data_IF_376937516383
#
_entry.id   IF_376937516383
#
_cell.length_a   1.000
_cell.length_b   1.000
_cell.length_c   1.000
_cell.angle_alpha   90.00
_cell.angle_beta   90.00
_cell.angle_gamma   90.00
#
_symmetry.space_group_name_H-M   'P 1'
#
loop_
_entity.id
_entity.type
_entity.pdbx_description
1 polymer ?
#
# COMPACT_ATOMS: atom_id res chain seq x y z
N UNK A 1 21.00 -23.42 -5.28
CA UNK A 1 18.87 -23.30 -5.49
C UNK A 1 18.72 -22.76 -6.45
N UNK A 2 17.87 -23.03 -7.24
CA UNK A 2 18.03 -22.48 -9.07
C UNK A 2 16.67 -21.12 -8.55
N UNK A 3 16.97 -20.22 -9.26
CA UNK A 3 15.42 -19.27 -9.71
C UNK A 3 14.50 -19.74 -10.29
N UNK A 4 13.67 -19.23 -10.29
CA UNK A 4 11.99 -19.87 -10.80
C UNK A 4 11.54 -18.80 -11.37
N UNK A 5 11.19 -18.33 -12.60
CA UNK A 5 10.33 -17.21 -13.07
C UNK A 5 9.04 -17.55 -12.71
N UNK A 6 8.23 -17.22 -12.21
CA UNK A 6 6.96 -16.89 -11.50
C UNK A 6 6.40 -15.93 -11.71
N UNK A 7 5.77 -15.18 -12.78
CA UNK A 7 5.14 -14.21 -13.19
C UNK A 7 3.92 -13.94 -12.08
N UNK A 8 3.50 -14.62 -11.62
CA UNK A 8 2.20 -14.22 -10.65
C UNK A 8 1.87 -14.71 -9.55
N UNK A 9 2.91 -14.77 -9.05
CA UNK A 9 3.66 -14.56 -7.41
C UNK A 9 3.04 -13.56 -6.32
N UNK A 10 2.38 -13.68 -4.97
CA UNK A 10 2.29 -12.75 -4.54
C UNK A 10 3.00 -12.66 -3.40
N UNK A 11 3.26 -11.77 -2.48
CA UNK A 11 3.63 -11.79 -0.99
C UNK A 11 3.42 -11.17 -0.01
N UNK A 12 3.22 -11.62 1.27
CA UNK A 12 2.80 -10.48 2.33
C UNK A 12 3.67 -10.09 3.13
N UNK A 13 3.01 -8.69 3.08
CA UNK A 13 4.14 -7.71 3.78
C UNK A 13 3.27 -7.00 4.84
N UNK A 14 3.92 -6.62 6.26
CA UNK A 14 3.10 -5.86 7.64
C UNK A 14 3.20 -4.66 6.82
N UNK A 15 2.11 -4.13 6.90
CA UNK A 15 1.80 -1.92 6.53
C UNK A 15 1.53 -2.00 7.84
N UNK A 16 2.38 -0.53 8.45
CA UNK A 16 2.05 0.04 9.43
C UNK A 16 2.35 1.41 9.75
N UNK A 17 0.91 2.21 10.08
CA UNK A 17 1.18 3.48 9.76
C UNK A 17 0.17 4.00 11.26
N UNK A 18 -0.04 4.98 11.60
CA UNK A 18 -0.46 6.19 12.61
C UNK A 18 -1.67 6.99 11.89
N UNK A 19 -2.73 7.10 13.20
CA UNK A 19 -3.51 7.99 12.64
C UNK A 19 -3.64 8.93 13.81
N UNK A 20 -4.47 10.11 13.91
CA UNK A 20 -4.32 11.00 14.99
C UNK A 20 -5.71 10.24 16.08
N UNK A 21 -5.75 10.89 16.89
CA UNK A 21 -7.07 10.54 17.91
C UNK A 21 -6.97 11.75 18.78
N UNK A 22 -7.99 11.72 19.54
CA UNK A 22 -8.01 12.86 20.27
C UNK A 22 -6.77 13.17 21.54
N UNK A 23 -6.52 14.39 22.07
CA UNK A 23 -5.70 14.93 22.97
C UNK A 23 -4.12 14.45 22.16
N UNK A 24 -4.08 15.00 21.01
CA UNK A 24 -3.14 15.03 19.69
C UNK A 24 -1.98 13.92 20.00
N UNK A 25 -3.16 12.97 20.05
CA UNK A 25 -2.24 11.28 20.05
C UNK A 25 -2.22 10.41 18.73
N UNK A 26 -1.61 9.48 18.53
CA UNK A 26 -1.99 8.81 17.63
C UNK A 26 -2.16 7.62 18.28
N UNK A 27 -2.91 6.76 16.99
CA UNK A 27 -3.09 5.77 17.18
C UNK A 27 -2.19 4.43 16.16
N UNK A 28 -1.67 3.50 16.87
CA UNK A 28 -0.97 2.68 15.30
C UNK A 28 -1.89 1.74 14.81
N UNK A 29 -1.93 1.67 13.73
CA UNK A 29 -2.70 1.13 13.01
C UNK A 29 -2.20 -0.09 11.68
N UNK A 30 -2.11 -1.42 12.12
CA UNK A 30 -1.49 -2.33 11.45
C UNK A 30 -2.05 -3.62 10.81
N UNK A 31 -1.24 -4.14 9.78
CA UNK A 31 -2.46 -5.15 9.08
C UNK A 31 -1.22 -5.96 7.78
N UNK A 32 -1.51 -7.00 7.63
CA UNK A 32 -0.72 -7.94 6.91
C UNK A 32 -1.29 -7.35 5.25
N UNK A 33 -0.73 -6.98 4.32
CA UNK A 33 -1.20 -6.51 2.74
C UNK A 33 -0.55 -7.79 1.75
N UNK A 34 -1.03 -8.64 1.36
CA UNK A 34 -0.53 -9.10 -0.05
C UNK A 34 -0.22 -8.63 -1.31
N UNK A 35 0.55 -8.40 -1.41
CA UNK A 35 1.15 -7.35 -2.40
C UNK A 35 1.12 -8.36 -4.15
N UNK A 36 1.21 -7.82 -5.08
CA UNK A 36 1.73 -8.27 -6.10
C UNK A 36 2.96 -8.58 -6.55
N UNK A 37 3.78 -9.25 -7.48
CA UNK A 37 4.95 -9.00 -7.78
C UNK A 37 4.71 -8.20 -9.38
N UNK A 38 4.89 -7.19 -9.43
CA UNK A 38 4.73 -6.50 -10.64
C UNK A 38 5.78 -6.68 -11.41
N UNK A 39 5.84 -6.30 -13.08
CA UNK A 39 6.75 -6.40 -13.88
C UNK A 39 7.62 -4.92 -13.34
N UNK A 40 9.08 -5.57 -13.38
CA UNK A 40 10.15 -4.27 -13.02
C UNK A 40 9.48 -2.63 -13.98
N UNK A 41 8.93 -2.86 -14.76
CA UNK A 41 8.63 -1.74 -16.23
C UNK A 41 7.55 -1.36 -15.48
N UNK A 42 6.29 -1.58 -15.01
CA UNK A 42 5.19 -1.03 -14.32
C UNK A 42 6.12 -0.72 -12.81
N UNK A 43 6.63 -1.11 -12.19
CA UNK A 43 7.09 -0.54 -10.91
C UNK A 43 8.11 0.70 -11.24
N UNK A 44 8.46 0.70 -12.12
CA UNK A 44 9.34 2.36 -12.36
C UNK A 44 8.27 3.26 -12.86
N UNK A 45 7.04 2.73 -14.01
CA UNK A 45 6.16 3.26 -14.14
C UNK A 45 5.45 4.33 -12.64
N UNK A 46 4.99 3.53 -12.27
CA UNK A 46 4.33 3.63 -10.82
C UNK A 46 5.14 4.47 -9.55
N UNK A 47 6.53 4.37 -9.29
CA UNK A 47 7.50 5.18 -8.95
C UNK A 47 7.42 6.71 -9.56
N UNK A 48 7.59 6.77 -10.88
CA UNK A 48 7.38 8.18 -11.77
C UNK A 48 6.52 8.99 -11.28
N UNK A 49 5.09 8.64 -11.56
CA UNK A 49 3.92 8.45 -11.20
C UNK A 49 3.57 9.83 -9.57
N UNK A 50 4.50 8.56 -8.64
CA UNK A 50 4.55 8.62 -7.14
C UNK A 50 5.07 10.38 -7.15
N UNK A 51 6.63 10.41 -8.03
CA UNK A 51 6.93 11.09 -7.73
C UNK A 51 6.64 12.32 -7.96
N UNK A 52 6.27 12.66 -9.21
CA UNK A 52 5.59 13.48 -9.67
C UNK A 52 4.59 14.14 -8.60
N UNK A 53 3.58 13.17 -8.42
CA UNK A 53 2.43 13.54 -7.63
C UNK A 53 2.91 14.54 -6.16
N UNK A 54 4.06 13.98 -5.71
CA UNK A 54 5.00 14.45 -4.32
C UNK A 54 5.16 16.32 -5.08
N UNK A 55 5.82 16.31 -5.85
CA UNK A 55 6.46 17.30 -6.84
C UNK A 55 5.21 18.19 -7.20
N UNK A 56 4.21 17.94 -7.70
CA UNK A 56 2.97 18.25 -7.92
C UNK A 56 2.11 19.35 -6.77
N UNK A 57 2.09 18.54 -5.62
CA UNK A 57 1.92 18.86 -4.08
C UNK A 57 2.63 20.19 -3.70
N UNK A 58 4.26 19.86 -4.09
CA UNK A 58 5.06 21.16 -3.13
C UNK A 58 4.96 22.21 -4.08
N UNK A 59 4.48 21.91 -5.38
CA UNK A 59 3.90 23.41 -6.30
C UNK A 59 2.61 23.58 -6.16
N UNK A 60 2.21 22.90 -5.51
CA UNK A 60 0.13 23.34 -5.19
C UNK A 60 -0.06 22.85 -6.49
N UNK A 61 0.06 22.25 -7.18
CA UNK A 61 -0.38 21.66 -8.64
C UNK A 61 -1.94 20.52 -7.97
N UNK A 62 -2.75 20.96 -8.32
CA UNK A 62 -3.59 19.53 -8.05
C UNK A 62 -3.57 18.36 -9.07
N UNK A 63 -3.36 17.37 -8.71
CA UNK A 63 -3.29 16.24 -9.56
C UNK A 63 -4.11 15.34 -9.47
N UNK A 64 -5.26 15.11 -10.28
CA UNK A 64 -6.68 14.35 -9.43
C UNK A 64 -6.57 13.38 -10.88
N UNK A 65 -5.55 13.31 -11.44
CA UNK A 65 -5.20 11.98 -12.68
C UNK A 65 -5.36 10.10 -12.14
N UNK A 66 -4.60 10.01 -11.17
CA UNK A 66 -4.16 9.26 -10.54
C UNK A 66 -3.76 9.72 -8.93
N UNK A 67 -4.36 8.47 -8.12
CA UNK A 67 -3.96 9.00 -6.71
C UNK A 67 -3.23 7.47 -5.91
N UNK A 68 -3.26 8.24 -5.08
CA UNK A 68 -2.59 6.64 -4.27
C UNK A 68 -3.65 5.44 -4.00
N UNK A 69 -4.82 5.93 -3.97
CA UNK A 69 -6.17 5.36 -4.21
C UNK A 69 -5.90 3.94 -5.62
N UNK A 70 -5.36 4.65 -6.35
CA UNK A 70 -5.55 4.10 -7.66
C UNK A 70 -4.04 2.87 -7.66
N UNK A 71 -3.32 3.72 -7.28
CA UNK A 71 -1.57 2.64 -6.89
C UNK A 71 -2.19 1.23 -5.96
N UNK A 72 -2.82 2.30 -4.92
CA UNK A 72 -2.76 0.72 -4.01
C UNK A 72 -3.75 0.04 -4.77
N UNK A 73 -4.94 -0.13 -5.04
CA UNK A 73 -5.55 -0.66 -5.83
C UNK A 73 -4.96 -1.42 -6.45
N UNK A 74 -4.09 -1.20 -7.14
CA UNK A 74 -3.25 -2.29 -8.59
C UNK A 74 -1.94 -3.31 -7.30
N UNK A 75 -1.80 -2.34 -6.70
CA UNK A 75 -0.38 -3.30 -6.25
C UNK A 75 -1.05 -4.64 -5.08
N UNK A 76 -1.98 -4.01 -4.52
CA UNK A 76 -2.40 -4.87 -3.46
C UNK A 76 -4.15 -6.07 -3.97
N UNK A 77 -3.44 -7.16 -3.15
CA UNK A 77 -4.51 -8.33 -4.00
C UNK A 77 -4.66 -9.61 -2.80
N UNK A 78 -4.60 -8.49 -1.76
CA UNK A 78 -5.43 -9.60 -0.30
C UNK A 78 -4.92 -8.67 0.69
N UNK A 79 -5.08 -9.37 2.16
CA UNK A 79 -5.21 -8.72 3.73
C UNK A 79 -5.03 -9.76 4.69
N UNK A 80 -4.27 -9.70 6.02
CA UNK A 80 -4.92 -10.46 6.79
C UNK A 80 -4.70 -9.63 7.79
N UNK A 81 -5.11 -10.03 9.11
CA UNK A 81 -5.65 -9.31 10.33
C UNK A 81 -6.33 -7.81 10.22
N UNK A 82 -7.28 -7.80 9.31
CA UNK A 82 -8.19 -6.46 8.84
C UNK A 82 -9.63 -6.95 9.18
N UNK A 83 -10.19 -6.71 10.19
CA UNK A 83 -11.60 -6.67 10.80
C UNK A 83 -12.24 -5.82 10.65
N UNK A 84 -13.90 -6.04 10.60
CA UNK A 84 -14.87 -5.29 10.60
C UNK A 84 -15.06 -4.60 11.75
N UNK A 85 -15.82 -3.49 11.83
CA UNK A 85 -15.92 -3.27 13.07
C UNK A 85 -16.79 -4.00 14.43
N UNK A 86 -17.27 -4.98 13.60
CA UNK A 86 -17.94 -5.98 14.86
C UNK A 86 -16.62 -7.00 15.33
N UNK A 87 -15.53 -6.82 14.98
CA UNK A 87 -14.80 -7.60 15.22
C UNK A 87 -14.46 -9.00 14.45
N UNK A 88 -15.55 -9.11 13.52
CA UNK A 88 -15.30 -10.27 12.24
C UNK A 88 -14.08 -10.21 11.29
N UNK A 89 -13.45 -11.26 10.84
CA UNK A 89 -12.42 -10.80 9.68
C UNK A 89 -13.66 -10.25 8.96
N UNK A 90 -12.64 -8.98 8.02
CA UNK A 90 -12.84 -8.57 6.99
C UNK A 90 -12.59 -8.92 5.50
N UNK A 91 -13.35 -10.00 4.83
CA UNK A 91 -13.31 -10.75 3.47
C UNK A 91 -12.49 -9.71 2.46
N UNK A 92 -11.40 -10.22 1.34
CA UNK A 92 -10.97 -9.66 0.62
C UNK A 92 -12.03 -9.58 -0.32
N UNK A 93 -12.56 -8.60 -1.14
CA UNK A 93 -13.79 -8.33 -2.41
C UNK A 93 -13.81 -7.07 -2.60
N UNK A 94 -14.29 -6.86 -3.92
CA UNK A 94 -14.21 -5.60 -4.60
C UNK A 94 -14.99 -4.47 -3.48
N UNK A 95 -16.01 -5.30 -3.00
CA UNK A 95 -16.88 -3.55 -1.93
C UNK A 95 -16.01 -3.66 -1.10
N UNK A 96 -15.37 -4.05 -0.17
CA UNK A 96 -14.54 -3.94 1.15
C UNK A 96 -13.67 -3.11 0.55
N UNK A 97 -12.39 -4.41 -0.52
CA UNK A 97 -11.25 -2.95 -0.63
C UNK A 97 -11.33 -1.88 -1.12
N UNK A 98 -12.53 -1.11 -1.80
CA UNK A 98 -12.98 0.10 -2.10
C UNK A 98 -13.19 0.80 -0.90
N UNK A 99 -13.56 0.13 0.41
CA UNK A 99 -13.80 0.96 1.45
C UNK A 99 -12.53 1.18 2.55
N UNK A 100 -11.76 -0.45 2.28
CA UNK A 100 -10.91 -0.27 3.08
C UNK A 100 -9.60 0.52 1.91
N UNK A 101 -9.41 1.28 1.27
CA UNK A 101 -8.53 1.74 0.36
C UNK A 101 -9.35 3.25 0.42
N UNK A 102 -9.91 3.51 1.23
CA UNK A 102 -10.78 5.05 1.51
C UNK A 102 -10.23 5.18 2.79
N UNK A 103 -9.94 4.02 3.58
CA UNK A 103 -9.69 4.57 5.34
C UNK A 103 -8.34 6.16 4.90
N UNK A 104 -8.66 6.58 5.89
CA UNK A 104 -7.95 7.66 6.07
C UNK A 104 -6.52 7.55 5.79
N UNK A 105 -5.21 7.56 5.39
CA UNK A 105 -4.02 7.36 5.14
C UNK A 105 -3.64 5.90 5.01
N UNK A 106 -4.53 5.12 4.78
CA UNK A 106 -4.37 3.96 4.44
C UNK A 106 -3.78 3.78 3.11
N UNK A 107 -3.76 4.31 1.99
CA UNK A 107 -3.66 3.69 0.57
C UNK A 107 -2.16 4.61 0.25
N UNK A 108 -1.76 5.72 0.93
CA UNK A 108 -0.57 6.00 1.04
C UNK A 108 0.55 5.04 1.80
N UNK A 109 -0.18 4.73 2.54
CA UNK A 109 0.67 3.28 3.80
C UNK A 109 1.03 2.45 2.80
N UNK A 110 0.12 1.94 2.11
CA UNK A 110 0.25 0.76 1.38
C UNK A 110 1.16 0.88 0.25
N UNK A 111 1.37 2.43 -0.25
CA UNK A 111 1.82 2.30 -1.79
C UNK A 111 3.69 2.73 -1.24
N UNK A 112 3.70 3.36 -0.03
CA UNK A 112 4.98 3.35 0.76
C UNK A 112 5.43 2.15 1.21
N UNK A 113 4.87 1.24 1.91
CA UNK A 113 5.40 0.24 2.28
C UNK A 113 5.87 -0.60 1.06
N UNK A 114 4.68 -1.03 0.32
CA UNK A 114 5.07 -1.20 -1.14
C UNK A 114 6.93 -1.33 -1.52
N UNK A 115 6.44 0.19 -2.00
CA UNK A 115 8.47 0.40 -2.22
C UNK A 115 9.54 0.19 -1.03
N UNK A 116 9.06 0.16 -0.08
CA UNK A 116 9.69 0.20 0.96
C UNK A 116 10.06 -1.48 1.19
N UNK A 117 9.12 -2.50 0.72
CA UNK A 117 9.35 -4.10 0.80
C UNK A 117 10.24 -4.62 -0.11
N UNK A 118 10.25 -3.67 -1.62
CA UNK A 118 11.22 -3.76 -3.07
C UNK A 118 12.79 -3.33 -2.42
N UNK A 119 13.22 -2.30 -1.61
CA UNK A 119 14.11 -1.96 -1.52
C UNK A 119 15.27 -2.86 -1.05
N UNK A 120 16.53 -3.61 -1.14
CA UNK A 120 17.43 -4.51 -1.28
C UNK A 120 17.77 -3.97 0.22
N UNK A 121 17.58 -4.25 1.49
CA UNK A 121 18.11 -3.90 2.56
C UNK A 121 19.44 -4.90 2.94
N UNK A 122 20.17 -3.79 3.45
CA UNK A 122 21.39 -4.60 3.93
C UNK A 122 21.37 -4.75 5.47
N UNK A 123 20.47 -4.21 5.84
CA UNK A 123 20.12 -4.38 6.70
C UNK A 123 19.40 -5.11 7.31
N UNK A 124 19.94 -5.85 7.68
CA UNK A 124 19.60 -6.91 8.11
C UNK A 124 20.13 -7.42 8.56
N UNK A 125 20.41 -7.11 8.42
CA UNK A 125 20.98 -8.01 9.00
C UNK A 125 20.90 -7.94 9.88
#
# INVERSE_FOLDING_TARGET
MAFVLDTSSSYYWPVVFYIPIDDEEKQKIEFTAKYKRLPQKRINQIRKIANKMVLDMQNGIDNTDISDIDIADEIICGWKNVNDAEGNELKYNNKNKEQFLNFPMLATAVVETYFNSLVEEKRKN
#
